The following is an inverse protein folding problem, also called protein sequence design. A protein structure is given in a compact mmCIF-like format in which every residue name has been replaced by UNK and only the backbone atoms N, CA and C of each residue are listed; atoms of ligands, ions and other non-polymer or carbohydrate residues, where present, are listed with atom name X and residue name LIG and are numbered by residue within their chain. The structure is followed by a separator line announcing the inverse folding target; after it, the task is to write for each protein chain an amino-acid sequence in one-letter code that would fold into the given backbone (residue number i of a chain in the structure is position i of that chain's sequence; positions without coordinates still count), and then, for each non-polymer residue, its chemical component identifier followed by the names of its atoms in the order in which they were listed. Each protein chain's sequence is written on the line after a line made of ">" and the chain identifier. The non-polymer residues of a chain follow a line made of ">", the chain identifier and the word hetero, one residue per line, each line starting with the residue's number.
data_IF_984991064603
#
_entry.id   IF_984991064603
#
_cell.length_a   1.000
_cell.length_b   1.000
_cell.length_c   1.000
_cell.angle_alpha   90.00
_cell.angle_beta   90.00
_cell.angle_gamma   90.00
#
_symmetry.space_group_name_H-M   'P 1'
#
loop_
_entity.id
_entity.type
_entity.pdbx_description
1 polymer ?
#
# COMPACT_ATOMS: atom_id res chain seq x y z
N UNK A 1 32.28 11.20 -12.62
CA UNK A 1 32.29 11.31 -11.55
C UNK A 1 30.93 10.18 -11.19
N UNK A 2 30.79 9.19 -9.98
CA UNK A 2 29.94 8.78 -9.50
C UNK A 2 28.69 9.82 -8.96
N UNK A 3 27.16 9.07 -9.45
CA UNK A 3 26.15 9.31 -9.46
C UNK A 3 26.38 9.90 -7.99
N UNK A 4 26.01 11.38 -7.02
CA UNK A 4 25.60 11.91 -5.78
C UNK A 4 24.72 11.66 -5.40
N UNK A 5 23.75 10.41 -4.18
CA UNK A 5 22.58 10.57 -3.92
C UNK A 5 22.60 11.29 -2.82
N UNK A 6 21.22 11.87 -2.73
CA UNK A 6 20.95 12.72 -1.40
C UNK A 6 20.91 12.68 0.14
N UNK A 7 21.39 11.19 0.15
CA UNK A 7 22.60 10.73 1.22
C UNK A 7 23.41 11.02 1.84
N UNK A 8 24.24 11.19 0.77
CA UNK A 8 25.53 11.84 0.74
C UNK A 8 25.23 13.26 1.49
N UNK A 9 24.29 14.17 1.46
CA UNK A 9 24.42 15.13 2.24
C UNK A 9 24.76 14.90 3.57
N UNK A 10 24.29 13.78 4.31
CA UNK A 10 24.06 13.27 5.66
C UNK A 10 25.86 12.38 5.86
N UNK A 11 25.45 11.34 4.68
CA UNK A 11 26.74 10.19 5.31
C UNK A 11 27.97 10.47 4.05
N UNK A 12 28.32 11.39 3.25
CA UNK A 12 29.46 11.50 2.64
C UNK A 12 29.72 12.80 2.77
N UNK A 13 29.69 13.21 3.85
CA UNK A 13 30.39 14.74 4.48
C UNK A 13 31.39 14.16 4.88
N UNK A 14 33.03 14.55 4.61
CA UNK A 14 33.88 14.74 6.00
C UNK A 14 33.95 15.55 6.67
N UNK A 15 32.89 16.61 7.32
CA UNK A 15 33.18 17.37 8.59
C UNK A 15 32.30 16.58 9.51
N UNK A 16 32.13 17.85 10.53
CA UNK A 16 31.97 17.59 12.02
C UNK A 16 30.17 16.64 11.91
N UNK A 17 29.58 17.40 10.80
CA UNK A 17 27.79 16.85 10.77
C UNK A 17 27.81 15.42 10.19
N UNK A 18 28.86 15.21 9.09
CA UNK A 18 28.75 13.74 8.77
C UNK A 18 29.32 12.68 9.56
N UNK A 19 30.37 13.29 10.23
CA UNK A 19 30.88 12.48 11.79
C UNK A 19 29.75 11.89 12.96
N UNK A 20 28.85 13.17 12.69
CA UNK A 20 27.68 13.16 13.70
C UNK A 20 26.64 12.43 12.94
N UNK A 21 26.54 12.08 12.06
CA UNK A 21 25.45 11.50 11.09
C UNK A 21 25.74 9.66 10.63
N UNK A 22 26.95 9.89 10.34
CA UNK A 22 27.73 8.30 10.24
C UNK A 22 27.70 7.66 11.87
N UNK A 23 28.16 8.59 12.82
CA UNK A 23 28.62 7.86 14.10
C UNK A 23 27.34 7.31 14.94
N UNK A 24 26.14 8.38 14.84
CA UNK A 24 24.90 7.45 15.41
C UNK A 24 24.49 6.70 15.11
N UNK A 25 24.33 6.61 13.31
CA UNK A 25 23.52 5.44 12.76
C UNK A 25 24.53 3.89 12.86
N UNK A 26 26.16 4.50 13.45
CA UNK A 26 27.16 3.11 13.56
C UNK A 26 26.57 2.07 14.93
N UNK A 27 25.77 3.37 15.67
CA UNK A 27 25.48 2.63 17.36
C UNK A 27 24.61 1.47 17.41
N UNK A 28 23.45 0.83 15.51
CA UNK A 28 23.27 0.05 15.51
C UNK A 28 24.14 -1.22 14.64
N UNK A 29 25.44 -1.08 14.74
CA UNK A 29 26.48 -2.06 14.16
C UNK A 29 27.00 -2.22 12.71
N UNK A 30 26.54 -1.22 11.52
CA UNK A 30 26.58 -0.90 10.35
C UNK A 30 27.77 -0.82 10.09
N UNK A 31 28.74 -1.69 9.02
CA UNK A 31 29.22 -1.57 8.18
C UNK A 31 30.34 -0.28 7.97
N UNK A 32 31.25 0.11 7.38
CA UNK A 32 31.51 1.19 6.66
C UNK A 32 31.39 1.33 5.47
N UNK A 33 31.40 0.34 4.64
CA UNK A 33 30.94 -0.19 3.29
C UNK A 33 29.60 0.84 2.88
N UNK A 34 28.79 0.76 3.78
CA UNK A 34 26.96 1.20 3.97
C UNK A 34 27.30 2.63 3.58
N UNK A 35 27.71 3.49 4.60
CA UNK A 35 28.02 4.63 4.01
C UNK A 35 28.59 4.98 3.11
N UNK A 36 29.27 4.31 2.42
CA UNK A 36 30.09 4.58 1.07
C UNK A 36 29.63 4.31 -0.48
N UNK A 37 28.51 5.46 -0.50
CA UNK A 37 27.50 5.40 -1.73
C UNK A 37 26.53 3.76 -2.27
N UNK A 38 25.97 3.73 -0.93
CA UNK A 38 24.72 2.57 -1.35
C UNK A 38 23.81 3.69 -1.58
N UNK A 39 22.62 3.19 -2.07
CA UNK A 39 21.28 3.99 -1.95
C UNK A 39 20.71 3.55 -1.34
N UNK A 40 20.46 4.87 -0.17
CA UNK A 40 19.83 4.44 1.00
C UNK A 40 18.10 4.43 0.91
N UNK A 41 17.29 2.81 1.19
CA UNK A 41 16.30 3.12 1.11
C UNK A 41 14.97 2.96 2.31
N UNK A 42 14.32 4.11 2.65
CA UNK A 42 13.29 3.86 3.35
C UNK A 42 12.41 2.81 3.15
N UNK A 43 12.26 1.87 4.20
CA UNK A 43 10.59 1.15 4.09
C UNK A 43 9.69 1.76 4.96
N UNK A 44 8.94 2.55 4.46
CA UNK A 44 7.49 3.36 5.09
C UNK A 44 6.60 2.28 6.14
N UNK A 45 6.55 1.78 6.99
CA UNK A 45 6.21 0.68 7.43
C UNK A 45 4.72 1.29 8.45
N UNK A 46 3.62 1.18 7.43
CA UNK A 46 2.13 1.11 8.14
C UNK A 46 1.47 -0.36 9.10
N UNK A 47 2.69 -0.34 9.67
CA UNK A 47 1.96 -2.05 10.82
C UNK A 47 1.13 -1.19 12.22
N UNK A 48 0.96 -2.18 12.64
CA UNK A 48 0.21 -1.92 13.79
C UNK A 48 -0.58 -2.29 14.23
N UNK A 49 -0.29 -3.27 15.91
CA UNK A 49 -1.24 -3.89 16.24
C UNK A 49 -2.90 -3.94 16.29
N UNK A 50 -2.96 -2.23 16.45
CA UNK A 50 -4.35 -1.35 16.29
C UNK A 50 -4.88 -1.71 14.76
N UNK A 51 -3.79 -2.20 13.75
CA UNK A 51 -4.41 -1.97 12.56
C UNK A 51 -4.24 -3.42 11.96
N UNK A 52 -5.00 -4.76 12.13
CA UNK A 52 -5.00 -5.64 12.39
C UNK A 52 -4.51 -5.91 10.00
N UNK A 53 -5.20 -4.96 9.68
CA UNK A 53 -5.22 -5.68 7.84
C UNK A 53 -4.00 -5.62 7.72
N UNK A 54 -3.04 -4.71 8.72
CA UNK A 54 -1.25 -4.43 8.32
C UNK A 54 -0.69 -4.98 9.19
N UNK A 55 -1.18 -6.15 10.17
CA UNK A 55 -0.59 -6.89 11.46
C UNK A 55 0.80 -7.85 10.79
N UNK A 56 0.51 -7.99 9.61
CA UNK A 56 1.51 -8.99 8.84
C UNK A 56 3.04 -8.17 8.33
N UNK A 57 2.87 -6.35 8.25
CA UNK A 57 3.16 -5.85 7.38
C UNK A 57 5.21 -6.00 7.92
N UNK A 58 5.50 -6.22 9.46
CA UNK A 58 7.11 -6.41 9.97
C UNK A 58 7.13 -7.27 9.34
N UNK A 59 6.49 -8.55 9.02
CA UNK A 59 7.53 -9.69 8.47
C UNK A 59 7.86 -9.08 7.03
N UNK A 60 7.05 -8.38 6.31
CA UNK A 60 7.35 -8.00 4.60
C UNK A 60 7.86 -6.64 4.94
N UNK A 61 8.31 -5.87 5.79
CA UNK A 61 9.36 -5.04 6.06
C UNK A 61 11.17 -5.95 5.91
N UNK A 62 11.16 -6.81 6.78
CA UNK A 62 12.39 -7.73 6.48
C UNK A 62 12.28 -8.24 5.41
N UNK A 63 11.65 -8.63 4.79
CA UNK A 63 11.81 -9.77 2.96
C UNK A 63 11.84 -8.38 2.21
N UNK A 64 11.58 -6.92 2.26
CA UNK A 64 11.96 -6.37 1.64
C UNK A 64 13.18 -6.03 1.95
N UNK A 65 13.42 -5.83 3.11
CA UNK A 65 15.15 -5.35 3.31
C UNK A 65 15.72 -6.35 2.83
N UNK A 66 15.77 -7.41 2.42
CA UNK A 66 16.52 -8.62 2.46
C UNK A 66 16.41 -8.16 0.39
N UNK A 67 15.89 -7.86 0.10
CA UNK A 67 15.72 -7.96 -1.73
C UNK A 67 16.45 -6.10 -1.46
N UNK A 68 16.64 -5.42 -1.52
CA UNK A 68 17.15 -3.84 -0.93
C UNK A 68 18.78 -4.43 -0.93
N UNK A 69 18.97 -5.66 0.25
CA UNK A 69 20.22 -5.89 0.38
C UNK A 69 20.96 -6.46 -1.19
N UNK A 70 20.16 -7.59 -1.34
CA UNK A 70 20.88 -8.44 -2.87
C UNK A 70 21.18 -7.39 -3.87
N UNK A 71 20.18 -6.09 -3.98
CA UNK A 71 20.88 -5.10 -4.81
C UNK A 71 21.67 -4.35 -4.72
N UNK A 72 22.24 -4.28 -3.87
CA UNK A 72 23.44 -3.98 -3.38
C UNK A 72 22.65 -1.95 -2.40
N UNK A 73 21.78 -2.25 -1.90
CA UNK A 73 21.01 -0.75 -1.06
C UNK A 73 21.45 -1.07 0.40
N UNK A 74 21.11 0.40 1.09
CA UNK A 74 20.84 0.38 2.81
C UNK A 74 19.90 0.31 2.86
N UNK A 75 19.11 -0.41 3.66
CA UNK A 75 17.25 -0.22 4.25
C UNK A 75 17.50 -0.06 5.21
N UNK A 76 16.28 1.19 5.55
CA UNK A 76 16.39 1.61 7.18
C UNK A 76 14.52 1.35 6.69
N UNK A 77 13.99 1.00 7.84
CA UNK A 77 12.61 1.00 8.17
C UNK A 77 12.37 2.20 8.90
N UNK A 78 11.63 2.66 9.01
CA UNK A 78 10.30 3.78 9.28
C UNK A 78 9.18 3.79 9.47
N UNK A 79 8.40 3.74 10.74
CA UNK A 79 6.75 3.75 11.30
C UNK A 79 6.20 5.01 10.55
N UNK A 80 5.15 5.00 10.08
CA UNK A 80 4.16 6.34 10.03
C UNK A 80 2.83 5.95 10.85
N UNK A 81 2.09 7.18 11.21
CA UNK A 81 0.80 6.98 11.73
C UNK A 81 0.16 6.09 10.60
N UNK A 82 -0.59 4.59 11.07
CA UNK A 82 -1.48 3.47 10.46
C UNK A 82 -2.50 3.49 10.82
N UNK A 83 -3.23 3.83 10.21
CA UNK A 83 -4.57 3.89 9.59
C UNK A 83 -5.71 2.73 9.69
N UNK A 84 -6.34 2.14 10.79
CA UNK A 84 -7.17 1.14 11.22
C UNK A 84 -8.14 1.72 11.37
N UNK A 85 -8.94 1.53 9.68
CA UNK A 85 -10.40 1.52 9.18
C UNK A 85 -11.36 1.22 10.29
N UNK A 86 -11.01 0.03 10.73
CA UNK A 86 -12.37 -0.85 11.61
C UNK A 86 -12.50 -0.24 13.52
N UNK A 87 -11.06 0.24 13.46
CA UNK A 87 -10.94 0.53 15.04
C UNK A 87 -11.15 2.04 15.25
N UNK A 88 -10.46 2.97 14.60
CA UNK A 88 -10.23 4.03 14.62
C UNK A 88 -11.54 4.83 14.28
N UNK A 89 -11.19 5.85 15.39
CA UNK A 89 -12.86 7.13 15.58
C UNK A 89 -12.34 8.83 15.79
N UNK A 90 -12.98 9.70 15.04
CA UNK A 90 -14.22 9.42 14.63
C UNK A 90 -14.48 8.85 13.29
N UNK A 91 -13.33 8.53 12.09
CA UNK A 91 -13.27 8.09 11.26
C UNK A 91 -11.65 8.26 10.56
N UNK A 92 -11.35 7.30 10.13
CA UNK A 92 -9.46 7.34 9.33
C UNK A 92 -9.59 8.37 8.46
N UNK A 93 -10.78 8.45 7.27
CA UNK A 93 -10.54 9.64 6.35
C UNK A 93 -10.09 11.06 6.97
N UNK A 94 -10.61 11.55 8.22
CA UNK A 94 -9.96 12.74 8.85
C UNK A 94 -8.56 12.98 9.08
N UNK A 95 -7.78 12.18 9.55
CA UNK A 95 -6.71 11.01 9.83
C UNK A 95 -5.69 10.84 8.46
N UNK A 96 -6.22 11.02 7.05
CA UNK A 96 -5.17 10.81 6.00
C UNK A 96 -4.26 11.68 5.72
N UNK A 97 -5.38 12.87 5.59
CA UNK A 97 -4.03 13.85 5.00
C UNK A 97 -2.86 14.13 6.61
N UNK A 98 -2.82 13.63 7.60
CA UNK A 98 -2.16 13.82 8.90
C UNK A 98 -1.25 12.58 8.51
N UNK A 99 -1.61 11.85 8.49
CA UNK A 99 -0.54 10.23 8.05
C UNK A 99 0.66 10.85 6.97
N UNK A 100 -0.23 10.98 5.74
CA UNK A 100 0.28 12.20 4.66
C UNK A 100 1.41 12.98 5.08
N UNK A 101 1.41 13.94 6.00
CA UNK A 101 2.32 14.63 6.10
C UNK A 101 3.29 14.13 6.98
N UNK A 102 3.04 12.96 8.30
CA UNK A 102 3.93 12.62 8.66
C UNK A 102 4.67 11.54 7.05
N UNK A 103 4.29 11.29 6.78
CA UNK A 103 4.54 10.59 5.59
C UNK A 103 6.16 11.45 4.56
N UNK A 104 5.65 12.38 4.41
CA UNK A 104 6.16 13.53 3.73
C UNK A 104 7.20 14.09 4.52
N UNK A 105 6.66 14.70 5.95
CA UNK A 105 8.17 15.15 6.33
C UNK A 105 9.46 14.15 6.90
N UNK A 106 8.79 12.56 7.11
CA UNK A 106 9.59 11.15 7.46
C UNK A 106 10.80 11.31 6.14
N UNK A 107 9.94 11.15 4.97
CA UNK A 107 10.81 11.21 3.84
C UNK A 107 11.64 11.98 3.50
N UNK A 108 11.28 13.56 3.78
CA UNK A 108 11.80 14.49 3.63
C UNK A 108 13.15 15.07 4.55
N UNK A 109 12.73 14.78 5.29
CA UNK A 109 13.97 14.91 6.51
C UNK A 109 15.09 13.73 7.19
N UNK A 110 14.38 12.91 6.33
CA UNK A 110 15.97 12.04 6.49
C UNK A 110 16.48 11.28 5.26
N UNK A 111 18.03 10.57 5.78
CA UNK A 111 19.03 10.59 4.51
C UNK A 111 18.50 9.45 3.33
N UNK A 112 17.21 9.65 3.04
CA UNK A 112 16.82 8.19 2.45
C UNK A 112 16.95 8.94 0.27
N UNK A 113 17.14 7.42 -0.24
CA UNK A 113 17.36 7.99 -1.75
C UNK A 113 16.30 7.81 -2.12
N UNK A 114 15.62 6.28 -1.71
CA UNK A 114 14.14 5.98 -2.62
C UNK A 114 13.43 5.23 -1.74
N UNK A 115 12.11 5.13 -1.85
CA UNK A 115 10.74 4.60 -0.60
C UNK A 115 9.89 3.02 -0.95
N UNK A 116 10.42 2.47 0.03
CA UNK A 116 9.41 1.95 -1.01
C UNK A 116 8.30 1.86 0.96
N UNK A 117 6.95 1.73 -0.01
CA UNK A 117 5.92 2.15 0.94
C UNK A 117 4.78 0.30 1.42
N UNK A 118 4.77 0.07 2.12
CA UNK A 118 4.48 -0.98 2.86
C UNK A 118 3.26 -0.53 3.35
N UNK A 119 1.52 -0.76 2.23
CA UNK A 119 0.15 0.08 3.15
C UNK A 119 -0.32 -1.25 3.00
N UNK A 120 -1.80 -1.43 3.11
CA UNK A 120 -2.54 -2.37 3.28
C UNK A 120 -4.43 -1.65 3.26
N UNK A 121 -4.70 -1.52 5.03
CA UNK A 121 -5.65 -0.89 5.41
C UNK A 121 -5.82 0.53 4.30
N UNK A 122 -7.79 0.51 4.65
CA UNK A 122 -8.14 1.92 3.29
C UNK A 122 -7.37 2.57 3.06
N UNK A 123 -6.87 3.86 3.94
CA UNK A 123 -6.47 5.06 3.81
C UNK A 123 -4.77 5.04 4.04
N UNK A 124 -3.98 4.37 4.04
CA UNK A 124 -2.97 4.02 4.29
C UNK A 124 -2.07 3.91 3.13
N UNK A 125 -2.56 3.30 1.71
CA UNK A 125 -2.08 3.48 0.74
C UNK A 125 -2.21 5.05 -0.10
N UNK A 126 -3.25 5.59 -0.05
CA UNK A 126 -3.53 7.08 -0.32
C UNK A 126 -2.52 7.84 0.51
N UNK A 127 -2.52 7.87 1.72
CA UNK A 127 -1.74 8.58 2.82
C UNK A 127 -0.41 8.45 2.35
N UNK A 128 0.43 7.37 2.29
CA UNK A 128 1.88 7.33 2.39
C UNK A 128 2.12 7.94 0.63
N UNK A 129 1.10 7.46 -0.35
CA UNK A 129 1.63 7.92 -2.16
C UNK A 129 1.14 9.48 -2.26
N UNK A 130 0.47 10.15 -1.17
CA UNK A 130 0.42 11.62 -1.14
C UNK A 130 1.63 12.08 -0.22
N UNK A 131 2.34 11.74 0.40
CA UNK A 131 3.33 12.18 1.28
C UNK A 131 4.62 11.82 0.56
N UNK A 132 4.32 10.81 -0.14
CA UNK A 132 5.62 10.26 -1.42
C UNK A 132 5.71 11.14 -2.74
N UNK A 133 4.71 11.51 -3.13
CA UNK A 133 4.24 12.23 -4.13
C UNK A 133 4.70 13.85 -4.05
N UNK A 134 4.67 14.61 -2.61
CA UNK A 134 5.05 15.67 -1.95
C UNK A 134 6.35 15.82 -2.60
N UNK A 135 7.58 14.89 -2.44
CA UNK A 135 8.77 14.42 -2.11
C UNK A 135 9.72 14.60 -3.32
N UNK A 136 8.75 13.81 -3.99
CA UNK A 136 9.24 13.23 -5.40
C UNK A 136 10.53 12.29 -5.44
N UNK A 137 10.79 11.41 -4.53
CA UNK A 137 11.90 10.33 -4.75
C UNK A 137 11.10 9.03 -4.84
N UNK A 138 12.20 8.19 -5.72
CA UNK A 138 11.85 7.26 -6.39
C UNK A 138 11.24 6.12 -5.33
N UNK A 139 10.17 5.66 -5.61
CA UNK A 139 9.29 5.50 -4.71
C UNK A 139 8.56 4.26 -5.26
N UNK A 140 7.98 3.05 -4.54
CA UNK A 140 7.39 1.70 -4.94
C UNK A 140 6.52 1.24 -3.80
N UNK A 141 5.24 0.93 -4.10
CA UNK A 141 4.04 0.17 -2.93
C UNK A 141 4.51 -0.66 -3.14
N UNK A 142 4.22 -1.28 -2.07
CA UNK A 142 3.98 -3.10 -1.92
C UNK A 142 2.56 -3.41 -0.86
N UNK A 143 1.79 -3.60 -2.07
CA UNK A 143 0.33 -3.78 -1.09
C UNK A 143 0.36 -4.48 0.17
N UNK A 144 0.27 -5.11 0.71
CA UNK A 144 0.05 -6.34 1.81
C UNK A 144 -0.70 -7.38 1.34
N UNK A 145 -1.57 -6.91 0.75
CA UNK A 145 -2.75 -7.67 -0.12
C UNK A 145 -4.15 -8.38 0.88
N UNK A 146 -5.12 -9.05 0.40
CA UNK A 146 -6.19 -9.21 1.27
C UNK A 146 -6.49 -10.45 1.58
N UNK A 147 -7.37 -10.92 2.77
CA UNK A 147 -7.20 -11.76 3.51
C UNK A 147 -7.92 -13.35 2.86
N UNK A 148 -7.68 -13.67 3.22
CA UNK A 148 -8.95 -15.24 2.45
C UNK A 148 -9.94 -15.58 2.88
N UNK A 149 -10.90 -15.98 1.69
CA UNK A 149 -12.55 -15.84 1.84
C UNK A 149 -12.85 -16.37 3.23
N UNK A 150 -13.66 -15.67 3.27
CA UNK A 150 -14.66 -16.52 5.17
C UNK A 150 -15.21 -17.16 4.79
N UNK A 151 -15.61 -18.10 6.40
CA UNK A 151 -16.37 -18.94 5.90
C UNK A 151 -16.99 -19.59 6.79
N UNK A 152 -18.42 -19.96 6.73
CA UNK A 152 -18.98 -19.85 7.78
C UNK A 152 -20.61 -20.98 7.28
N UNK A 153 -20.92 -22.30 7.64
CA UNK A 153 -21.78 -23.38 7.31
C UNK A 153 -22.19 -23.43 6.05
N UNK A 154 -20.28 -23.87 5.19
CA UNK A 154 -21.03 -23.99 4.27
C UNK A 154 -20.81 -22.57 3.08
N UNK A 155 -21.17 -21.54 3.74
CA UNK A 155 -21.62 -20.33 2.97
C UNK A 155 -20.01 -19.27 2.74
N UNK A 156 -19.88 -18.59 1.55
CA UNK A 156 -18.77 -17.56 2.01
C UNK A 156 -19.36 -16.14 2.00
N UNK A 157 -18.45 -15.95 2.87
CA UNK A 157 -18.78 -14.06 3.62
C UNK A 157 -17.51 -13.40 3.40
N UNK A 158 -18.05 -12.09 2.79
CA UNK A 158 -17.26 -10.85 2.59
C UNK A 158 -17.15 -10.16 3.56
N UNK A 159 -16.01 -9.64 3.98
CA UNK A 159 -15.83 -8.80 4.99
C UNK A 159 -16.58 -7.37 4.34
N UNK A 160 -17.05 -6.30 5.48
CA UNK A 160 -18.24 -5.80 5.14
C UNK A 160 -19.05 -6.08 4.66
N UNK A 161 -19.45 -6.63 3.60
CA UNK A 161 -21.01 -6.86 2.89
C UNK A 161 -21.62 -7.74 4.03
N UNK A 162 -20.52 -8.83 4.86
CA UNK A 162 -21.55 -9.68 5.80
C UNK A 162 -21.96 -9.23 6.98
N UNK A 163 -21.13 -8.39 7.37
CA UNK A 163 -21.27 -7.56 8.46
C UNK A 163 -22.65 -6.43 8.60
N UNK A 164 -22.83 -6.02 7.28
CA UNK A 164 -24.20 -5.43 7.24
C UNK A 164 -25.27 -6.16 7.43
N UNK A 165 -25.12 -7.65 6.43
CA UNK A 165 -26.07 -8.52 6.32
C UNK A 165 -26.78 -9.25 7.95
N UNK A 166 -25.48 -9.14 9.22
CA UNK A 166 -25.94 -9.52 10.06
C UNK A 166 -27.22 -9.31 11.14
N UNK A 167 -27.98 -8.35 10.73
CA UNK A 167 -28.80 -7.39 11.33
C UNK A 167 -30.01 -8.34 10.60
N UNK A 168 -30.27 -8.27 9.80
CA UNK A 168 -31.00 -9.09 8.61
C UNK A 168 -30.99 -10.95 8.99
N UNK A 169 -29.71 -11.34 8.71
CA UNK A 169 -29.76 -12.84 8.92
C UNK A 169 -30.45 -13.30 10.17
N UNK A 170 -30.04 -12.25 11.28
CA UNK A 170 -30.81 -12.46 12.98
C UNK A 170 -32.24 -12.69 12.64
N UNK A 171 -32.74 -11.46 12.18
CA UNK A 171 -34.34 -11.72 11.77
C UNK A 171 -34.70 -12.54 10.88
N UNK A 172 -34.49 -13.09 9.73
CA UNK A 172 -34.81 -13.98 9.19
C UNK A 172 -34.11 -15.15 9.09
N UNK A 173 -32.78 -15.75 9.53
CA UNK A 173 -33.06 -16.84 9.01
C UNK A 173 -32.62 -17.84 11.08
N UNK A 174 -32.73 -16.93 11.98
CA UNK A 174 -32.66 -17.30 13.04
C UNK A 174 -30.99 -17.72 13.54
N UNK A 175 -30.18 -16.69 12.91
CA UNK A 175 -29.04 -17.09 13.99
C UNK A 175 -28.98 -16.42 15.16
N UNK A 176 -28.25 -17.52 16.31
CA UNK A 176 -28.22 -17.57 17.67
C UNK A 176 -27.43 -16.68 17.66
N UNK A 177 -26.99 -16.56 18.74
CA UNK A 177 -25.98 -15.71 19.57
C UNK A 177 -24.63 -16.74 19.31
N UNK A 178 -24.54 -17.95 19.15
CA UNK A 178 -23.33 -18.62 18.62
C UNK A 178 -22.76 -18.36 17.61
N UNK A 179 -24.01 -18.74 16.53
CA UNK A 179 -23.65 -18.69 14.92
C UNK A 179 -22.86 -17.19 15.06
N UNK A 180 -23.61 -16.24 15.83
CA UNK A 180 -23.04 -14.89 15.34
C UNK A 180 -21.57 -15.15 15.58
N UNK A 181 -21.51 -15.26 16.98
CA UNK A 181 -20.09 -15.25 17.52
C UNK A 181 -19.24 -16.60 16.67
N UNK A 182 -19.38 -17.13 16.08
CA UNK A 182 -18.64 -18.31 15.30
C UNK A 182 -19.05 -18.02 13.70
N UNK A 183 -19.65 -16.74 13.09
CA UNK A 183 -19.46 -16.44 11.56
C UNK A 183 -19.00 -14.92 12.30
N UNK A 184 -18.77 -14.35 13.50
CA UNK A 184 -17.32 -13.39 13.17
C UNK A 184 -15.82 -13.84 13.50
N UNK A 185 -16.04 -14.92 14.02
CA UNK A 185 -14.23 -15.90 13.94
C UNK A 185 -14.50 -16.19 12.62
N UNK A 186 -15.31 -16.57 11.80
CA UNK A 186 -14.91 -17.35 10.57
C UNK A 186 -15.05 -15.91 9.40
N UNK A 187 -15.71 -14.80 9.63
CA UNK A 187 -15.16 -13.94 8.86
C UNK A 187 -14.07 -13.27 8.09
N UNK A 188 -12.77 -12.81 9.47
CA UNK A 188 -11.85 -12.47 9.37
C UNK A 188 -10.68 -13.66 9.91
N UNK A 189 -10.67 -14.54 9.10
CA UNK A 189 -9.94 -15.58 9.63
C UNK A 189 -8.39 -16.00 8.96
N UNK A 190 -7.76 -14.70 8.21
CA UNK A 190 -6.26 -14.51 7.71
C UNK A 190 -5.97 -13.10 8.52
N UNK A 191 -4.45 -13.06 7.68
CA UNK A 191 -3.73 -11.66 8.09
C UNK A 191 -4.44 -11.35 6.68
N UNK A 192 -4.09 -9.90 6.50
CA UNK A 192 -4.75 -8.85 5.52
C UNK A 192 -5.75 -8.22 6.00
N UNK A 193 -5.89 -7.39 4.73
CA UNK A 193 -7.14 -6.07 4.50
C UNK A 193 -8.68 -6.59 4.49
N UNK A 194 -9.85 -5.92 3.84
CA UNK A 194 -10.77 -6.35 3.03
C UNK A 194 -10.87 -7.16 2.01
N UNK A 195 -11.40 -8.57 1.78
CA UNK A 195 -11.71 -9.07 0.78
C UNK A 195 -12.85 -8.81 -0.51
N UNK A 196 -13.13 -8.29 -0.30
CA UNK A 196 -14.15 -7.81 -1.38
C UNK A 196 -13.25 -6.65 -2.11
N UNK A 197 -14.33 -6.38 -3.45
CA UNK A 197 -13.75 -5.01 -4.24
C UNK A 197 -14.09 -3.79 -3.03
N UNK A 198 -13.53 -3.86 -1.57
CA UNK A 198 -13.89 -2.81 -0.86
C UNK A 198 -12.44 -1.74 -1.43
N UNK A 199 -12.53 -0.44 -0.54
CA UNK A 199 -11.73 0.21 -0.74
C UNK A 199 -10.13 -0.27 -0.31
N UNK A 200 -9.47 -1.09 0.13
CA UNK A 200 -8.34 -1.22 0.40
C UNK A 200 -7.99 -2.28 -1.09
N UNK A 201 -8.64 -2.93 -1.64
CA UNK A 201 -8.92 -3.70 -2.58
C UNK A 201 -8.79 -2.73 -3.79
N UNK A 202 -9.61 -1.38 -3.77
CA UNK A 202 -9.63 -0.84 -5.21
C UNK A 202 -8.28 -0.06 -4.89
N UNK A 203 -7.66 0.42 -3.83
CA UNK A 203 -6.38 1.24 -3.61
C UNK A 203 -5.50 0.38 -4.38
N UNK A 204 -5.40 -1.01 -3.79
CA UNK A 204 -4.19 -1.56 -4.23
C UNK A 204 -4.40 -1.68 -5.45
N UNK A 205 -5.50 -1.57 -6.08
CA UNK A 205 -5.68 -2.09 -7.83
C UNK A 205 -5.69 -0.77 -8.43
N UNK A 206 -5.51 0.38 -8.00
CA UNK A 206 -5.35 1.60 -8.28
C UNK A 206 -4.12 2.30 -8.33
N UNK A 207 -2.66 1.73 -7.48
CA UNK A 207 -1.49 1.93 -7.37
C UNK A 207 -1.11 1.39 -8.23
N UNK A 208 -1.30 -0.45 -8.67
CA UNK A 208 -0.79 -0.53 -9.44
C UNK A 208 -1.50 -0.61 -11.25
N UNK A 209 -2.50 0.16 -11.39
CA UNK A 209 -2.97 0.82 -12.52
C UNK A 209 -1.79 2.12 -12.73
N UNK A 210 -1.90 3.17 -12.00
CA UNK A 210 -1.17 4.11 -11.73
C UNK A 210 0.61 3.78 -11.78
N UNK A 211 1.00 2.33 -12.06
CA UNK A 211 2.60 1.92 -12.59
C UNK A 211 3.14 1.84 -11.04
N UNK A 212 2.50 2.07 -10.02
CA UNK A 212 3.20 2.31 -8.96
C UNK A 212 3.70 1.11 -7.81
N UNK A 213 3.66 -0.58 -8.64
CA UNK A 213 4.08 -1.45 -7.91
C UNK A 213 4.56 -2.45 -9.16
N UNK A 214 5.22 -3.19 -8.49
CA UNK A 214 5.24 -4.64 -9.18
C UNK A 214 4.40 -5.38 -10.28
N UNK A 215 3.86 -5.79 -11.54
CA UNK A 215 2.59 -6.22 -11.82
C UNK A 215 2.04 -6.98 -11.02
N UNK A 216 0.25 -7.53 -10.83
CA UNK A 216 0.01 -8.43 -10.32
C UNK A 216 -0.22 -8.59 -8.76
N UNK A 217 0.49 -6.97 -8.06
CA UNK A 217 0.91 -6.65 -6.54
C UNK A 217 -0.55 -7.05 -5.82
N UNK A 218 -1.73 -6.32 -6.53
CA UNK A 218 -2.88 -5.89 -6.20
C UNK A 218 -3.80 -7.24 -5.13
N UNK A 219 -3.76 -7.95 -6.12
CA UNK A 219 -4.42 -9.04 -5.98
C UNK A 219 -4.06 -10.36 -5.37
N UNK A 220 -2.74 -10.43 -5.18
CA UNK A 220 -2.26 -11.80 -4.50
C UNK A 220 -2.51 -11.62 -3.14
N UNK A 221 -3.33 -12.76 -2.46
CA UNK A 221 -3.22 -12.44 -0.77
C UNK A 221 -2.43 -12.77 -0.01
N UNK A 222 -2.69 -12.14 1.00
CA UNK A 222 -1.26 -11.79 2.44
C UNK A 222 -0.70 -12.52 2.58
N UNK A 223 -1.80 -13.83 2.37
CA UNK A 223 -0.90 -15.12 3.54
C UNK A 223 -0.16 -15.95 2.12
N UNK A 224 -0.16 -15.12 0.95
CA UNK A 224 0.03 -16.42 0.18
C UNK A 224 2.12 -15.86 0.12
N UNK A 225 2.70 -16.93 0.14
CA UNK A 225 3.69 -17.30 -0.46
C UNK A 225 4.51 -16.51 -1.28
N UNK A 226 3.74 -16.12 -2.46
CA UNK A 226 3.93 -15.33 -3.73
C UNK A 226 3.91 -13.74 -3.05
N UNK A 227 3.19 -13.45 -2.30
CA UNK A 227 3.19 -12.17 -1.90
C UNK A 227 4.60 -11.79 -1.04
N UNK A 228 5.13 -12.81 -0.59
CA UNK A 228 6.85 -12.62 0.05
C UNK A 228 7.74 -12.55 -1.44
N UNK A 229 7.51 -13.30 -2.24
CA UNK A 229 8.64 -13.30 -3.29
C UNK A 229 8.25 -11.84 -3.74
N UNK A 230 7.00 -11.37 -4.22
CA UNK A 230 6.70 -10.45 -4.65
C UNK A 230 7.15 -8.70 -3.80
N UNK A 231 7.16 -8.82 -2.55
CA UNK A 231 7.86 -7.92 -1.55
C UNK A 231 9.29 -7.96 -1.67
N UNK A 232 9.96 -9.25 -1.58
CA UNK A 232 11.74 -9.33 -2.14
C UNK A 232 11.98 -9.00 -3.17
N UNK A 233 11.22 -8.75 -4.19
CA UNK A 233 11.41 -8.51 -5.49
C UNK A 233 10.94 -6.76 -5.51
N UNK A 234 10.29 -6.00 -5.07
CA UNK A 234 10.14 -4.68 -5.42
C UNK A 234 11.15 -4.09 -4.29
N UNK A 235 11.66 -4.99 -3.28
CA UNK A 235 13.16 -4.57 -2.87
C UNK A 235 14.66 -4.08 -3.31
N UNK A 236 14.65 -5.37 -4.62
CA UNK A 236 15.53 -5.07 -5.24
C UNK A 236 15.20 -4.25 -6.68
N UNK A 237 13.99 -4.28 -7.12
CA UNK A 237 14.08 -3.18 -8.16
C UNK A 237 13.89 -1.60 -7.28
N UNK A 238 13.22 -1.29 -5.86
CA UNK A 238 13.61 0.37 -5.80
C UNK A 238 15.10 0.66 -5.49
N UNK A 239 15.97 0.13 -5.52
CA UNK A 239 17.25 0.28 -5.63
C UNK A 239 17.85 0.33 -7.00
N UNK A 240 16.84 -0.23 -7.97
CA UNK A 240 17.30 -0.04 -9.44
C UNK A 240 16.82 1.28 -9.91
N UNK A 241 15.51 1.57 -9.33
CA UNK A 241 14.74 3.09 -9.47
C UNK A 241 15.84 3.78 -9.38
N UNK A 242 16.55 3.66 -7.88
CA UNK A 242 16.98 5.14 -7.61
C UNK A 242 18.58 5.33 -8.71
N UNK A 243 19.19 4.10 -8.92
CA UNK A 243 19.88 4.24 -10.33
C UNK A 243 19.33 4.89 -11.13
N UNK A 244 18.24 4.88 -11.60
CA UNK A 244 17.56 5.05 -12.56
C UNK A 244 16.96 6.41 -12.59
N UNK A 245 17.29 7.05 -11.36
CA UNK A 245 16.45 7.92 -11.10
C UNK A 245 15.36 7.94 -11.34
N UNK A 246 14.14 7.16 -10.86
CA UNK A 246 13.05 6.71 -11.55
C UNK A 246 11.53 6.97 -10.50
N UNK A 247 11.20 8.37 -10.68
CA UNK A 247 10.71 9.73 -9.42
C UNK A 247 9.04 8.81 -9.63
N UNK A 248 8.48 9.32 -8.86
CA UNK A 248 6.47 9.43 -8.88
C UNK A 248 6.29 10.08 -10.10
N UNK A 249 6.66 11.35 -10.37
CA UNK A 249 6.72 12.37 -11.39
C UNK A 249 6.78 11.94 -12.99
N UNK A 250 7.53 10.44 -13.31
CA UNK A 250 8.06 10.49 -14.53
C UNK A 250 6.83 9.07 -14.51
N UNK A 251 5.86 8.52 -13.38
CA UNK A 251 5.14 7.57 -13.80
C UNK A 251 3.74 7.77 -13.36
N UNK A 252 3.64 9.00 -12.74
CA UNK A 252 2.16 9.39 -12.41
C UNK A 252 1.99 10.81 -13.41
N UNK A 253 2.10 10.35 -14.34
CA UNK A 253 1.04 11.01 -15.32
C UNK A 253 0.02 11.15 -15.83
N UNK A 254 -1.38 12.60 -16.34
CA UNK A 254 -2.07 12.06 -16.25
C UNK A 254 -3.13 11.06 -17.26
N UNK A 255 -2.05 10.21 -18.11
CA UNK A 255 -2.58 8.91 -19.13
C UNK A 255 -2.30 7.50 -17.62
N UNK A 256 -1.68 7.94 -16.85
CA UNK A 256 -1.48 6.74 -15.49
C UNK A 256 -3.01 7.16 -15.01
N UNK A 257 -3.25 8.69 -14.56
CA UNK A 257 -4.45 8.59 -13.80
C UNK A 257 -5.82 8.27 -14.78
N UNK A 258 -5.62 8.42 -15.66
CA UNK A 258 -6.68 7.78 -17.25
C UNK A 258 -7.29 6.87 -16.62
N UNK A 259 -5.96 5.93 -16.60
CA UNK A 259 -6.04 4.28 -16.80
C UNK A 259 -6.33 3.59 -15.72
N UNK A 260 -5.90 4.47 -14.46
CA UNK A 260 -6.60 4.19 -12.87
C UNK A 260 -8.34 4.56 -13.26
N UNK A 261 -8.80 5.44 -14.07
CA UNK A 261 -10.06 5.49 -13.69
C UNK A 261 -10.82 4.15 -14.41
N UNK A 262 -10.84 3.71 -15.88
CA UNK A 262 -10.96 2.74 -16.74
C UNK A 262 -10.89 1.81 -16.01
N UNK A 263 -9.84 1.30 -15.29
CA UNK A 263 -9.60 0.15 -14.02
C UNK A 263 -10.70 -0.05 -12.99
N UNK A 264 -10.76 1.62 -12.54
CA UNK A 264 -11.85 1.33 -11.47
C UNK A 264 -13.34 0.74 -12.00
N UNK A 265 -13.57 1.59 -12.95
CA UNK A 265 -14.73 1.55 -13.46
C UNK A 265 -15.23 -0.13 -14.04
N UNK A 266 -14.08 -0.34 -14.67
CA UNK A 266 -14.12 -1.98 -14.97
C UNK A 266 -13.71 -3.52 -13.95
N UNK A 267 -13.67 -2.74 -12.67
CA UNK A 267 -13.34 -3.97 -11.25
C UNK A 267 -14.36 -3.38 -10.61
N UNK A 268 -15.38 -2.56 -10.85
CA UNK A 268 -16.71 -1.80 -9.57
C UNK A 268 -15.76 -1.52 -8.42
N UNK A 269 -14.83 -0.51 -8.37
CA UNK A 269 -14.06 -0.36 -7.06
C UNK A 269 -14.89 0.67 -6.37
N UNK A 270 -14.85 1.41 -5.33
CA UNK A 270 -15.14 1.79 -3.88
C UNK A 270 -15.32 3.35 -4.90
N UNK A 271 -16.41 3.90 -4.10
CA UNK A 271 -16.41 5.61 -4.83
C UNK A 271 -15.02 6.52 -3.82
N UNK A 272 -14.80 5.79 -2.90
CA UNK A 272 -13.53 6.70 -1.97
C UNK A 272 -12.50 6.78 -3.18
N UNK A 273 -12.24 6.11 -4.23
CA UNK A 273 -11.17 5.87 -5.09
C UNK A 273 -11.23 7.39 -5.54
N UNK A 274 -12.30 8.02 -5.97
CA UNK A 274 -12.38 9.50 -6.75
C UNK A 274 -11.73 10.26 -5.31
N UNK A 275 -11.85 10.14 -4.16
CA UNK A 275 -11.41 11.14 -3.76
C UNK A 275 -9.70 11.05 -3.53
N UNK A 276 -9.42 9.74 -3.20
CA UNK A 276 -8.18 9.43 -3.40
C UNK A 276 -7.42 9.74 -4.60
N UNK A 277 -7.97 9.63 -5.41
CA UNK A 277 -7.06 9.37 -6.81
C UNK A 277 -6.80 11.50 -6.90
N UNK A 278 -7.97 12.08 -6.64
CA UNK A 278 -7.80 13.40 -7.17
C UNK A 278 -6.77 14.17 -5.78
N UNK A 279 -6.87 13.80 -4.73
CA UNK A 279 -5.90 13.79 -4.03
C UNK A 279 -4.47 13.49 -4.27
N UNK A 280 -3.85 12.34 -4.49
CA UNK A 280 -2.46 12.03 -5.23
C UNK A 280 -2.59 12.90 -6.63
N UNK A 281 -3.17 12.82 -7.60
CA UNK A 281 -3.08 14.05 -8.38
C UNK A 281 -2.64 15.63 -8.34
N UNK A 282 -3.27 15.86 -7.47
CA UNK A 282 -3.24 17.32 -6.40
C UNK A 282 -2.01 17.36 -5.70
N UNK A 283 -1.29 16.47 -5.37
CA UNK A 283 0.45 16.43 -5.21
C UNK A 283 1.39 16.15 -5.70
N UNK A 284 0.82 15.52 -7.09
CA UNK A 284 2.22 15.16 -7.92
C UNK A 284 1.88 16.29 -9.06
N UNK A 285 0.70 17.29 -9.26
CA UNK A 285 0.16 18.79 -10.36
C UNK A 285 0.31 18.14 -10.89
N UNK A 286 -1.11 16.83 -11.09
CA UNK A 286 -1.52 16.42 -12.12
C UNK A 286 -3.00 16.88 -11.99
N UNK A 287 -3.44 17.61 -12.97
CA UNK A 287 -5.19 18.32 -13.29
C UNK A 287 -5.86 16.84 -13.72
N UNK A 288 -6.75 16.90 -12.29
CA UNK A 288 -7.88 15.73 -12.52
C UNK A 288 -9.53 16.35 -11.63
N UNK A 289 -10.46 16.43 -12.55
CA UNK A 289 -11.18 17.10 -11.89
C UNK A 289 -12.59 15.61 -12.09
N UNK A 290 -13.69 16.24 -11.57
CA UNK A 290 -14.51 15.29 -11.05
C UNK A 290 -15.26 14.69 -12.79
N UNK A 291 -15.65 15.57 -13.31
CA UNK A 291 -15.97 15.21 -14.83
C UNK A 291 -14.99 14.42 -15.16
N UNK A 292 -14.12 14.39 -15.18
CA UNK A 292 -13.33 12.76 -16.02
C UNK A 292 -13.86 11.69 -15.76
N UNK A 293 -13.90 11.27 -14.31
CA UNK A 293 -14.43 10.03 -14.11
C UNK A 293 -15.83 9.74 -14.44
N UNK A 294 -16.51 10.57 -15.16
CA UNK A 294 -17.77 10.56 -15.78
C UNK A 294 -17.43 10.40 -17.00
N UNK A 295 -16.96 11.18 -17.54
CA UNK A 295 -16.39 11.08 -18.82
C UNK A 295 -15.72 9.92 -19.77
N UNK A 296 -14.90 9.55 -18.52
CA UNK A 296 -13.73 8.25 -18.64
C UNK A 296 -14.36 6.97 -18.57
N UNK A 297 -15.13 6.83 -16.86
CA UNK A 297 -15.45 5.63 -16.10
C UNK A 297 -16.80 5.27 -17.13
N UNK A 298 -17.87 6.33 -17.24
CA UNK A 298 -19.15 6.11 -17.46
C UNK A 298 -19.73 5.16 -18.72
N UNK A 299 -18.67 4.58 -19.50
CA UNK A 299 -18.41 3.59 -20.62
C UNK A 299 -18.16 2.17 -20.71
N UNK A 300 -17.20 2.51 -19.12
CA UNK A 300 -16.34 0.69 -18.98
C UNK A 300 -17.72 0.00 -18.36
N UNK A 301 -17.95 -1.24 -18.96
CA UNK A 301 -18.23 -2.22 -18.22
C UNK A 301 -18.01 -2.80 -17.14
N UNK A 302 -18.26 -3.20 -16.38
CA UNK A 302 -18.49 -4.05 -15.15
C UNK A 302 -17.58 -5.23 -15.56
N UNK A 303 -16.36 -5.66 -15.64
CA UNK A 303 -15.65 -6.70 -15.66
C UNK A 303 -15.76 -7.62 -15.04
N UNK A 304 -15.22 -7.81 -13.84
CA UNK A 304 -15.01 -8.30 -12.51
C UNK A 304 -16.78 -8.22 -11.05
N UNK A 305 -16.27 -9.79 -11.21
CA UNK A 305 -17.69 -10.25 -10.68
C UNK A 305 -17.51 -10.28 -9.45
N UNK A 306 -17.07 -9.47 -8.64
CA UNK A 306 -16.13 -9.44 -7.00
C UNK A 306 -17.81 -8.80 -5.99
N UNK A 307 -18.01 -9.42 -4.58
CA UNK A 307 -18.79 -8.50 -4.04
C UNK A 307 -18.24 -7.29 -3.89
N UNK A 308 -18.70 -6.00 -3.81
CA UNK A 308 -20.04 -6.11 -3.28
C UNK A 308 -20.85 -6.20 -4.98
N UNK A 309 -20.66 -5.79 -5.59
CA UNK A 309 -21.48 -5.93 -7.24
C UNK A 309 -21.66 -7.40 -7.65
N UNK A 310 -20.72 -8.42 -6.97
CA UNK A 310 -20.96 -9.36 -8.10
C UNK A 310 -21.10 -10.64 -6.70
N UNK A 311 -20.69 -11.50 -6.75
CA UNK A 311 -20.65 -12.78 -6.23
C UNK A 311 -19.28 -13.27 -5.82
N UNK A 312 -17.81 -13.34 -6.39
CA UNK A 312 -16.81 -13.88 -5.69
C UNK A 312 -16.35 -13.10 -4.92
N UNK A 313 -15.01 -13.61 -4.24
CA UNK A 313 -14.00 -12.95 -3.26
C UNK A 313 -12.95 -12.41 -4.40
N UNK A 314 -11.62 -11.59 -3.43
CA UNK A 314 -10.13 -11.16 -3.67
C UNK A 314 -9.17 -12.74 -4.26
N UNK A 315 -9.74 -13.41 -3.42
CA UNK A 315 -8.82 -14.70 -3.87
C UNK A 315 -9.23 -15.30 -5.21
N UNK A 316 -10.81 -15.73 -5.51
CA UNK A 316 -11.00 -15.82 -6.87
C UNK A 316 -10.71 -14.97 -7.96
N UNK A 317 -10.21 -13.58 -7.77
CA UNK A 317 -9.95 -12.60 -8.52
C UNK A 317 -8.40 -13.03 -8.74
N UNK A 318 -7.88 -13.20 -7.61
CA UNK A 318 -5.94 -13.68 -7.99
C UNK A 318 -6.25 -14.90 -8.71
N UNK A 319 -6.84 -15.64 -8.62
CA UNK A 319 -6.19 -16.85 -9.61
C UNK A 319 -7.35 -17.30 -10.71
N UNK A 320 -8.51 -15.89 -10.93
CA UNK A 320 -8.62 -15.67 -12.55
C UNK A 320 -7.86 -14.85 -13.23
N UNK A 321 -6.40 -14.69 -12.78
CA UNK A 321 -5.15 -13.77 -13.65
C UNK A 321 -5.19 -12.42 -12.43
N UNK A 322 -5.98 -12.00 -11.57
CA UNK A 322 -5.79 -10.83 -11.01
C UNK A 322 -6.00 -9.09 -12.02
N UNK A 323 -5.52 -8.39 -11.28
CA UNK A 323 -5.55 -6.71 -12.70
C UNK A 323 -4.99 -7.17 -13.82
#
# INVERSE_FOLDING_TARGET
>A
MSKKYRSHDWFGKDDKMGFVHRSWMRNQGYPDDYFRGRPVIGICNTWSEFTPCNGHLRDFAEIVKRGVLDAGGFPLEFPVTSLGETIMKPTTMLFRNLASMDTEESIRANPMDGVVLLTGCDKTTPSTVMGACSVDLPTIVVPGGPMLNGRFKGECLGSGTFSWMMKEKKLTENYTSEDVLEAEIGVARSQGHCMTMGTASTMACMVEALGLTLPGAAAIPAVDSRKKVMAQMSGRRIVEMVKEDMRLSKVLTRQAFENAIVVNAAIGGSTNFVLHLQAIAGRIGVELDLEDFDRIGSRIPLLVNLKPSGKYLMEDFYYAGGL
#
